data_IF_287086902866
#
_entry.id   IF_287086902866
#
_cell.length_a   1.000
_cell.length_b   1.000
_cell.length_c   1.000
_cell.angle_alpha   90.00
_cell.angle_beta   90.00
_cell.angle_gamma   90.00
#
_symmetry.space_group_name_H-M   'P 1'
#
loop_
_entity.id
_entity.type
_entity.pdbx_description
1 polymer ?
#
# COMPACT_ATOMS: atom_id res chain seq x y z
N UNK A 1 4.42 -39.56 34.08
CA UNK A 1 4.76 -38.08 33.57
C UNK A 1 5.65 -37.94 32.52
N UNK A 2 4.36 -37.04 31.57
CA UNK A 2 4.68 -36.71 29.97
C UNK A 2 4.98 -35.19 29.94
N UNK A 3 4.54 -34.63 31.19
CA UNK A 3 4.34 -33.00 31.07
C UNK A 3 5.23 -32.22 30.84
N UNK A 4 6.71 -32.80 30.73
CA UNK A 4 7.24 -31.78 31.05
C UNK A 4 8.52 -31.43 30.05
N UNK A 5 8.69 -32.45 28.98
CA UNK A 5 9.25 -32.63 28.07
C UNK A 5 8.37 -31.52 26.90
N UNK A 6 7.12 -31.61 27.06
CA UNK A 6 6.39 -31.09 25.90
C UNK A 6 6.47 -29.74 26.32
N UNK A 7 6.15 -29.48 27.50
CA UNK A 7 6.40 -27.77 28.09
C UNK A 7 7.30 -26.96 27.19
N UNK A 8 8.71 -27.83 27.66
CA UNK A 8 9.94 -27.87 27.18
C UNK A 8 10.26 -27.17 25.39
N UNK A 9 9.94 -28.61 24.75
CA UNK A 9 9.61 -28.34 23.45
C UNK A 9 8.72 -27.21 22.63
N UNK A 10 7.88 -26.79 23.27
CA UNK A 10 6.90 -25.81 22.58
C UNK A 10 7.58 -24.81 23.37
N UNK A 11 7.93 -24.44 24.50
CA UNK A 11 8.87 -23.37 24.88
C UNK A 11 9.95 -22.69 23.87
N UNK A 12 11.31 -23.69 23.22
CA UNK A 12 11.96 -23.73 22.36
C UNK A 12 11.66 -23.56 21.30
N UNK A 13 10.59 -23.66 20.48
CA UNK A 13 10.41 -23.65 19.52
C UNK A 13 9.49 -22.31 19.01
N UNK A 14 8.56 -21.48 20.28
CA UNK A 14 8.39 -20.37 19.88
C UNK A 14 9.24 -19.30 20.45
N UNK A 15 10.27 -19.83 20.96
CA UNK A 15 11.83 -18.68 21.17
C UNK A 15 12.73 -18.76 20.07
N UNK A 16 12.51 -19.89 19.37
CA UNK A 16 13.33 -19.96 17.84
C UNK A 16 12.25 -19.17 17.07
N UNK A 17 11.02 -19.54 16.76
CA UNK A 17 10.16 -18.35 16.21
C UNK A 17 10.51 -17.37 16.22
N UNK A 18 10.32 -16.54 17.40
CA UNK A 18 10.38 -15.36 17.76
C UNK A 18 11.62 -14.73 17.43
N UNK A 19 12.79 -15.29 17.58
CA UNK A 19 14.14 -14.70 17.13
C UNK A 19 14.04 -14.65 15.55
N UNK A 20 13.54 -15.94 14.84
CA UNK A 20 13.42 -15.72 13.52
C UNK A 20 12.75 -14.72 13.01
N UNK A 21 11.46 -14.39 13.60
CA UNK A 21 10.53 -13.38 13.49
C UNK A 21 10.89 -11.79 13.66
N UNK A 22 11.85 -11.83 14.74
CA UNK A 22 12.31 -10.74 14.97
C UNK A 22 13.39 -10.41 13.79
N UNK A 23 14.14 -11.01 13.81
CA UNK A 23 15.32 -11.08 12.67
C UNK A 23 14.93 -10.69 10.79
N UNK A 24 13.90 -11.29 10.95
CA UNK A 24 13.14 -10.77 9.90
C UNK A 24 12.35 -9.41 9.63
N UNK A 25 11.71 -8.92 11.10
CA UNK A 25 11.55 -7.80 11.24
C UNK A 25 12.40 -6.81 10.81
N UNK A 26 13.90 -6.98 11.35
CA UNK A 26 14.99 -5.94 11.41
C UNK A 26 15.06 -5.84 10.06
N UNK A 27 15.23 -7.21 9.01
CA UNK A 27 15.65 -7.45 7.84
C UNK A 27 14.73 -6.27 6.92
N UNK A 28 13.68 -5.54 7.30
CA UNK A 28 12.71 -4.84 6.74
C UNK A 28 13.19 -3.66 6.58
N UNK A 29 14.70 -3.24 7.59
CA UNK A 29 15.06 -1.71 7.76
C UNK A 29 14.11 -1.48 8.77
N UNK A 30 15.15 0.26 8.77
CA UNK A 30 13.72 1.35 9.40
C UNK A 30 12.44 1.83 8.96
N UNK A 31 11.52 2.11 9.25
CA UNK A 31 10.01 2.90 9.10
C UNK A 31 9.52 3.50 9.97
N UNK A 32 8.14 3.24 10.12
CA UNK A 32 7.65 3.93 11.01
C UNK A 32 7.29 3.72 12.23
N UNK A 33 7.47 2.40 12.29
CA UNK A 33 7.47 1.41 13.60
C UNK A 33 8.95 1.75 14.07
N UNK A 34 9.37 1.41 15.70
CA UNK A 34 10.79 2.10 16.33
C UNK A 34 11.61 0.62 15.65
N UNK A 35 12.76 0.59 15.41
CA UNK A 35 13.38 -0.11 14.71
C UNK A 35 13.76 -1.12 15.87
N UNK A 36 13.90 -2.08 16.84
CA UNK A 36 14.08 -2.49 17.78
C UNK A 36 13.33 -4.10 18.25
N UNK A 37 13.41 -4.44 19.01
CA UNK A 37 12.38 -4.97 19.78
C UNK A 37 10.83 -4.81 20.34
N UNK A 38 11.21 -3.28 20.67
CA UNK A 38 9.59 -3.17 21.09
C UNK A 38 8.90 -3.05 20.24
N UNK A 39 8.87 -1.96 18.94
CA UNK A 39 8.49 -2.19 17.85
C UNK A 39 8.19 -3.33 17.01
N UNK A 40 9.26 -4.59 17.12
CA UNK A 40 8.69 -5.52 16.48
C UNK A 40 7.23 -6.42 17.79
N UNK A 41 7.65 -6.02 18.54
CA UNK A 41 6.72 -6.83 19.54
C UNK A 41 5.26 -6.10 19.31
N UNK A 42 5.03 -4.97 19.05
CA UNK A 42 3.94 -4.43 18.78
C UNK A 42 3.57 -4.69 17.42
N UNK A 43 4.23 -4.79 16.28
CA UNK A 43 4.07 -5.32 15.65
C UNK A 43 3.02 -6.58 15.03
N UNK A 44 4.32 -7.66 15.37
CA UNK A 44 3.88 -9.06 15.77
C UNK A 44 2.55 -9.30 16.81
N UNK A 45 2.16 -9.10 18.19
CA UNK A 45 1.34 -8.81 19.09
C UNK A 45 -0.14 -8.21 18.65
N UNK A 46 0.48 -7.16 18.48
CA UNK A 46 -0.54 -6.13 18.60
C UNK A 46 -1.13 -5.10 17.59
N UNK A 47 -0.40 -5.77 16.52
CA UNK A 47 -0.91 -5.11 14.29
C UNK A 47 -1.86 -6.46 14.36
N UNK A 48 -0.43 -7.65 14.02
CA UNK A 48 -0.30 -8.53 13.46
C UNK A 48 -1.98 -9.58 13.29
N UNK A 49 -2.43 -9.82 14.77
CA UNK A 49 -3.36 -10.69 14.90
C UNK A 49 -4.75 -9.69 14.10
N UNK A 50 -5.18 -8.29 14.01
CA UNK A 50 -6.01 -7.70 13.70
C UNK A 50 -5.62 -7.18 12.02
N UNK A 51 -4.49 -7.55 11.02
CA UNK A 51 -4.27 -7.74 9.51
C UNK A 51 -4.53 -8.68 8.98
N UNK A 52 -4.70 -8.68 7.51
CA UNK A 52 -5.05 -9.71 6.62
C UNK A 52 -4.00 -11.17 6.93
N UNK A 53 -4.11 -12.13 6.58
CA UNK A 53 -3.23 -13.15 6.42
C UNK A 53 -2.26 -12.44 5.16
N UNK A 54 -1.03 -13.07 4.58
CA UNK A 54 -0.32 -13.25 3.46
C UNK A 54 -1.62 -13.82 2.54
N UNK A 55 -1.54 -14.72 2.79
CA UNK A 55 -2.94 -15.32 1.31
C UNK A 55 -4.27 -14.44 1.09
N UNK A 56 -4.36 -13.33 2.24
CA UNK A 56 -5.40 -12.33 1.74
C UNK A 56 -5.48 -11.37 1.16
N UNK A 57 -3.79 -11.15 1.07
CA UNK A 57 -3.75 -9.76 0.34
C UNK A 57 -3.73 -9.30 -1.09
N UNK A 58 -4.00 -11.02 -2.03
CA UNK A 58 -4.59 -10.75 -3.41
C UNK A 58 -5.96 -11.60 -3.46
N UNK A 59 -6.32 -11.73 -2.55
CA UNK A 59 -8.51 -11.65 -2.60
C UNK A 59 -9.26 -10.42 -2.88
N UNK A 60 -9.94 -10.83 -4.13
CA UNK A 60 -10.63 -9.46 -4.44
C UNK A 60 -11.97 -9.69 -4.91
N UNK A 61 -12.34 -10.81 -4.23
CA UNK A 61 -14.35 -11.03 -3.98
C UNK A 61 -14.90 -10.14 -3.05
N UNK A 62 -14.44 -9.55 -2.53
CA UNK A 62 -14.80 -8.39 -1.78
C UNK A 62 -15.20 -6.85 -2.45
N UNK A 63 -14.33 -7.10 -3.48
CA UNK A 63 -14.33 -5.38 -4.73
C UNK A 63 -15.21 -6.06 -5.59
N UNK A 64 -15.99 -4.88 -6.11
CA UNK A 64 -16.39 -4.92 -7.09
C UNK A 64 -15.82 -5.16 -8.71
N UNK A 65 -16.56 -6.09 -9.54
CA UNK A 65 -15.76 -6.49 -10.98
C UNK A 65 -16.76 -5.10 -11.61
N UNK A 66 -16.86 -4.29 -11.66
CA UNK A 66 -17.67 -2.99 -12.57
C UNK A 66 -17.36 -2.14 -11.86
N UNK A 67 -17.14 -0.86 -12.47
CA UNK A 67 -17.35 0.68 -12.08
C UNK A 67 -16.05 0.87 -12.00
N UNK A 68 -15.04 -0.05 -12.76
CA UNK A 68 -13.62 0.99 -12.43
C UNK A 68 -13.29 1.36 -13.92
N UNK A 69 -12.29 2.39 -14.04
CA UNK A 69 -12.03 3.04 -14.65
C UNK A 69 -10.84 2.32 -16.45
N UNK A 70 -11.76 2.50 -17.29
CA UNK A 70 -11.70 1.57 -18.28
C UNK A 70 -10.06 1.78 -18.77
N UNK A 71 -9.01 2.73 -18.63
CA UNK A 71 -7.71 2.39 -18.48
C UNK A 71 -7.27 1.53 -17.37
N UNK A 72 -7.80 1.39 -16.45
CA UNK A 72 -7.39 0.25 -15.67
C UNK A 72 -7.77 -1.13 -16.31
N UNK A 73 -8.60 -1.27 -16.64
CA UNK A 73 -9.81 -2.25 -17.62
C UNK A 73 -8.63 -3.58 -18.52
N UNK A 74 -8.21 -1.96 -19.13
CA UNK A 74 -6.54 -2.01 -20.32
C UNK A 74 -5.73 -2.22 -19.48
N UNK A 75 -4.66 -2.48 -18.76
CA UNK A 75 -3.82 -3.11 -18.44
C UNK A 75 -3.66 -4.06 -18.45
N UNK A 76 -2.55 -4.61 -19.05
CA UNK A 76 -1.75 -6.07 -18.79
C UNK A 76 -1.27 -6.61 -18.20
N UNK A 77 -1.40 -8.05 -18.48
CA UNK A 77 -0.62 -8.49 -17.36
C UNK A 77 0.45 -8.17 -16.77
N UNK A 78 1.29 -8.20 -15.94
CA UNK A 78 2.31 -7.66 -15.72
C UNK A 78 3.17 -9.08 -15.30
N UNK A 79 4.32 -8.66 -16.00
CA UNK A 79 5.35 -9.91 -16.39
C UNK A 79 5.81 -10.28 -15.58
N UNK A 80 5.71 -11.86 -15.89
CA UNK A 80 6.87 -12.41 -14.81
C UNK A 80 6.14 -12.75 -13.45
N UNK A 81 6.45 -13.50 -12.47
CA UNK A 81 5.67 -13.44 -11.55
C UNK A 81 5.28 -12.38 -10.85
N UNK A 82 4.76 -12.61 -9.58
CA UNK A 82 4.62 -11.36 -8.58
C UNK A 82 6.00 -11.12 -7.42
N UNK A 83 6.22 -9.99 -7.36
CA UNK A 83 7.25 -9.84 -6.81
C UNK A 83 7.13 -9.77 -4.86
N UNK A 84 7.89 -10.21 -4.51
CA UNK A 84 7.87 -11.38 -2.56
C UNK A 84 7.41 -9.37 -2.10
N UNK A 85 6.64 -9.66 -1.72
CA UNK A 85 6.26 -8.78 0.03
C UNK A 85 6.83 -8.99 0.94
N UNK A 86 7.44 -8.06 2.16
CA UNK A 86 7.43 -8.06 3.47
C UNK A 86 7.02 -7.67 4.32
N UNK A 87 6.39 -7.95 5.51
CA UNK A 87 5.78 -7.32 6.61
C UNK A 87 4.75 -6.25 6.58
N UNK A 88 4.66 -5.60 7.39
CA UNK A 88 3.47 -5.06 7.57
C UNK A 88 3.30 -3.43 8.16
N UNK A 89 4.32 -2.97 9.07
CA UNK A 89 4.65 -1.86 9.08
C UNK A 89 6.48 -1.95 9.57
N UNK A 90 7.33 -1.86 8.95
CA UNK A 90 7.66 -1.09 7.73
C UNK A 90 7.01 -2.23 6.51
N UNK A 91 6.79 -2.22 5.75
CA UNK A 91 6.19 -2.79 4.39
C UNK A 91 7.06 -2.61 3.13
N UNK A 92 7.49 -3.92 2.46
CA UNK A 92 8.50 -4.00 1.64
C UNK A 92 8.56 -4.30 0.75
N UNK A 93 8.97 -4.27 -0.20
CA UNK A 93 9.23 -5.31 -1.42
C UNK A 93 10.69 -5.80 -1.48
N UNK A 94 10.84 -6.78 -1.37
CA UNK A 94 11.78 -8.05 -0.83
C UNK A 94 12.72 -8.69 -2.42
N UNK A 95 12.01 -8.68 -3.60
CA UNK A 95 12.14 -9.09 -4.62
C UNK A 95 11.74 -8.26 -5.82
N UNK A 96 12.48 -8.65 -7.37
CA UNK A 96 12.56 -7.79 -8.64
C UNK A 96 12.58 -6.10 -8.31
N UNK A 97 13.56 -5.21 -7.76
CA UNK A 97 13.76 -4.31 -7.59
C UNK A 97 14.00 -3.55 -8.76
N UNK A 98 13.61 -2.53 -9.07
CA UNK A 98 13.58 -1.54 -9.93
C UNK A 98 15.45 -1.15 -10.02
N UNK A 99 16.03 -1.06 -11.37
CA UNK A 99 17.35 -0.05 -11.14
C UNK A 99 16.51 1.21 -10.59
N UNK A 100 17.97 1.69 -10.21
CA UNK A 100 17.88 3.05 -9.56
C UNK A 100 17.43 4.20 -9.97
N UNK A 101 17.32 4.04 -11.89
CA UNK A 101 17.46 4.99 -12.61
C UNK A 101 15.62 5.49 -12.34
N UNK A 102 14.73 4.57 -11.67
CA UNK A 102 13.23 4.30 -11.94
C UNK A 102 13.07 5.43 -10.77
N UNK A 103 14.00 5.89 -9.70
CA UNK A 103 13.32 6.44 -8.93
C UNK A 103 13.03 7.99 -8.75
N UNK A 104 13.70 8.87 -10.01
CA UNK A 104 13.90 9.80 -10.04
C UNK A 104 12.27 9.79 -11.04
N UNK A 105 12.00 9.23 -11.80
CA UNK A 105 11.03 8.76 -12.52
C UNK A 105 9.73 8.94 -11.87
N UNK A 106 9.82 8.10 -10.63
CA UNK A 106 8.14 7.52 -9.84
C UNK A 106 8.07 9.44 -9.26
N UNK A 107 9.23 9.64 -8.53
CA UNK A 107 9.90 11.08 -7.94
C UNK A 107 8.85 12.20 -8.89
N UNK A 108 9.11 12.23 -10.28
CA UNK A 108 8.98 13.25 -11.16
C UNK A 108 7.81 13.20 -11.45
N UNK A 109 7.02 11.79 -11.54
CA UNK A 109 5.40 11.42 -11.98
C UNK A 109 4.63 12.29 -10.53
N UNK A 110 4.52 11.81 -9.72
CA UNK A 110 4.08 12.43 -8.37
C UNK A 110 3.97 14.42 -8.27
N UNK A 111 5.37 14.25 -8.33
CA UNK A 111 5.82 16.07 -8.53
C UNK A 111 5.05 16.29 -9.46
N UNK A 112 4.67 16.23 -10.91
CA UNK A 112 4.21 16.65 -12.27
C UNK A 112 2.82 16.55 -11.60
N UNK A 113 2.06 15.59 -11.22
CA UNK A 113 1.07 15.64 -10.77
C UNK A 113 0.13 16.67 -9.76
N UNK A 114 1.50 17.10 -8.92
CA UNK A 114 0.81 17.85 -8.10
C UNK A 114 0.97 19.63 -8.16
N UNK A 115 2.21 19.65 -9.29
CA UNK A 115 2.64 21.21 -10.00
C UNK A 115 1.57 21.05 -11.42
N UNK A 116 0.83 19.97 -11.67
CA UNK A 116 -0.34 20.45 -12.69
C UNK A 116 -1.41 20.59 -12.26
N UNK A 117 -2.09 20.43 -10.93
CA UNK A 117 -3.23 19.92 -10.91
C UNK A 117 -3.56 20.79 -9.35
N UNK A 118 -2.76 21.98 -8.50
CA UNK A 118 -1.68 22.13 -7.68
C UNK A 118 -3.78 22.88 -6.58
N UNK A 119 -4.75 23.36 -7.35
CA UNK A 119 -5.70 23.41 -6.62
C UNK A 119 -6.29 21.85 -6.27
N UNK A 120 -6.34 21.25 -6.42
CA UNK A 120 -6.62 19.40 -6.13
C UNK A 120 -6.06 18.65 -5.81
N UNK A 121 -4.42 18.61 -5.85
CA UNK A 121 -3.44 17.89 -5.58
C UNK A 121 -2.03 18.67 -4.62
N UNK A 122 -1.58 18.17 -3.30
CA UNK A 122 -0.79 18.54 -3.01
C UNK A 122 0.45 17.28 -2.58
N UNK A 123 1.60 17.78 -2.63
CA UNK A 123 2.84 16.66 -1.72
C UNK A 123 3.10 17.50 -0.40
N UNK A 124 2.91 16.79 0.74
CA UNK A 124 3.37 16.63 1.61
C UNK A 124 4.11 15.10 2.48
N UNK A 125 4.72 15.66 3.75
CA UNK A 125 5.69 14.22 4.09
C UNK A 125 3.96 13.41 4.07
N UNK A 126 4.53 12.14 4.20
CA UNK A 126 3.32 10.74 4.36
C UNK A 126 2.80 10.76 5.90
N UNK A 127 1.76 10.47 6.13
CA UNK A 127 1.44 9.93 7.27
C UNK A 127 1.84 8.74 8.06
N UNK A 128 2.02 7.39 6.83
CA UNK A 128 1.75 6.63 7.19
C UNK A 128 3.40 6.32 7.26
N UNK A 129 4.69 7.00 6.94
CA UNK A 129 5.76 6.59 6.50
C UNK A 129 6.55 7.29 7.25
N UNK A 130 6.36 8.59 7.19
CA UNK A 130 6.62 10.06 7.92
C UNK A 130 7.88 10.59 6.98
N UNK A 131 8.63 9.38 6.37
CA UNK A 131 9.66 9.86 5.60
C UNK A 131 10.32 10.10 4.37
N UNK A 132 9.19 10.32 3.68
CA UNK A 132 9.10 10.04 1.94
C UNK A 132 7.56 10.86 1.74
N UNK A 133 7.69 11.92 0.76
CA UNK A 133 6.46 12.91 0.26
C UNK A 133 5.42 11.45 -0.10
N UNK A 134 4.50 11.99 0.30
CA UNK A 134 3.22 11.46 -0.55
C UNK A 134 2.25 12.53 -0.93
N UNK A 135 1.96 11.73 -2.14
CA UNK A 135 0.48 12.96 -2.84
C UNK A 135 -1.10 12.94 -2.09
N UNK A 136 -1.27 14.12 -1.85
CA UNK A 136 -2.87 14.58 -1.17
C UNK A 136 -3.51 15.09 -1.95
N UNK A 137 -5.12 15.02 -1.70
CA UNK A 137 -5.88 15.45 -1.87
C UNK A 137 -5.62 16.54 -1.32
N UNK A 138 -5.73 18.35 -1.85
CA UNK A 138 -5.32 19.60 -1.30
C UNK A 138 -6.41 19.64 -0.16
N UNK A 139 -5.66 20.33 0.62
CA UNK A 139 -6.55 20.59 2.04
C UNK A 139 -8.26 21.08 2.00
N UNK A 140 -7.89 21.93 0.87
CA UNK A 140 -9.27 22.90 0.66
C UNK A 140 -10.21 22.22 -0.52
N UNK A 141 -9.63 21.03 -1.39
CA UNK A 141 -10.82 20.01 -2.17
C UNK A 141 -11.35 19.22 -1.13
N UNK A 142 -10.54 18.98 -0.24
CA UNK A 142 -11.20 17.85 0.90
C UNK A 142 -12.01 18.33 2.07
N UNK A 143 -11.98 19.77 2.39
CA UNK A 143 -13.04 20.20 2.54
C UNK A 143 -14.22 20.75 2.36
N UNK A 144 -14.22 20.86 0.78
CA UNK A 144 -14.91 21.49 0.20
C UNK A 144 -16.52 21.10 0.33
N UNK A 145 -16.62 19.99 0.47
CA UNK A 145 -18.03 19.30 0.61
C UNK A 145 -18.55 18.73 -0.32
N UNK A 146 -17.56 18.68 -1.23
CA UNK A 146 -17.82 17.78 -2.90
C UNK A 146 -18.67 16.20 -2.39
N UNK A 147 -19.55 16.00 -3.13
CA UNK A 147 -19.62 14.34 -2.45
C UNK A 147 -19.06 13.51 -3.16
N UNK A 148 -18.33 14.28 -4.37
CA UNK A 148 -17.93 13.08 -5.48
C UNK A 148 -16.25 12.23 -4.78
N UNK A 149 -15.92 13.15 -3.62
CA UNK A 149 -15.30 12.80 -2.60
C UNK A 149 -15.38 11.63 -1.95
N UNK A 150 -15.07 10.24 -2.19
CA UNK A 150 -14.83 9.25 -1.35
C UNK A 150 -14.61 8.87 -0.22
N UNK A 151 -15.08 8.02 0.76
CA UNK A 151 -15.05 8.07 2.38
C UNK A 151 -13.62 7.74 2.22
N UNK A 152 -12.99 6.51 1.53
CA UNK A 152 -11.34 6.58 1.47
C UNK A 152 -10.79 8.17 1.96
N UNK A 153 -11.12 8.99 0.80
CA UNK A 153 -9.74 9.97 0.96
C UNK A 153 -10.08 11.03 2.28
N UNK A 154 -11.45 10.70 3.57
CA UNK A 154 -11.76 11.50 4.46
C UNK A 154 -10.93 10.42 5.48
N UNK A 155 -11.19 9.04 5.16
CA UNK A 155 -10.07 7.78 6.62
C UNK A 155 -8.64 8.38 6.26
N UNK A 156 -8.31 8.59 4.74
CA UNK A 156 -6.71 8.27 4.65
C UNK A 156 -6.19 10.16 4.95
N UNK A 157 -7.10 10.66 5.09
CA UNK A 157 -6.92 12.66 5.53
C UNK A 157 -6.34 12.96 4.30
N UNK A 158 -6.93 12.48 2.94
CA UNK A 158 -6.35 12.95 2.01
C UNK A 158 -5.21 12.26 0.87
N UNK A 159 -4.35 11.62 2.01
CA UNK A 159 -3.37 10.80 1.58
C UNK A 159 -3.73 9.52 0.68
N UNK A 160 -3.28 10.03 -0.82
CA UNK A 160 -3.36 9.46 -2.23
C UNK A 160 -2.05 7.92 -2.38
N UNK A 161 -0.92 8.41 -1.80
CA UNK A 161 -0.09 7.55 -1.84
C UNK A 161 1.23 8.31 -2.19
N UNK A 162 2.57 7.26 -1.71
CA UNK A 162 3.84 7.55 -1.36
C UNK A 162 4.79 6.28 -2.10
N UNK A 163 5.64 6.87 -2.13
CA UNK A 163 6.97 5.65 -2.77
C UNK A 163 8.14 5.55 -1.87
N UNK A 164 8.01 4.17 -1.17
CA UNK A 164 9.22 3.78 -0.82
C UNK A 164 10.36 3.91 -1.00
N UNK A 165 11.54 3.59 -0.11
CA UNK A 165 12.94 3.60 -0.52
C UNK A 165 12.79 2.40 -1.93
N UNK A 166 12.45 0.93 -1.83
CA UNK A 166 12.14 -0.02 -2.46
C UNK A 166 11.66 0.07 -4.08
N UNK A 167 10.99 1.40 -4.33
CA UNK A 167 10.46 2.02 -5.13
C UNK A 167 9.04 1.46 -5.76
N UNK A 168 8.65 0.59 -4.83
CA UNK A 168 7.16 0.28 -4.16
C UNK A 168 6.71 1.57 -4.38
N UNK A 169 4.97 1.43 -4.73
CA UNK A 169 4.40 2.60 -4.41
C UNK A 169 2.96 2.13 -3.68
N UNK A 170 2.77 2.28 -2.40
CA UNK A 170 1.70 2.60 -1.76
C UNK A 170 0.62 3.65 -2.55
N UNK A 171 -0.56 3.27 -2.90
CA UNK A 171 -1.63 3.89 -3.50
C UNK A 171 -2.99 3.48 -3.25
N UNK A 172 -4.30 4.20 -3.25
CA UNK A 172 -5.38 4.03 -3.01
C UNK A 172 -5.96 4.64 -4.10
N UNK A 173 -6.73 3.24 -4.49
CA UNK A 173 -7.43 2.61 -5.94
C UNK A 173 -8.82 3.05 -5.48
N UNK A 174 -10.06 2.87 -6.76
CA UNK A 174 -11.22 2.71 -6.61
C UNK A 174 -11.29 1.15 -6.01
N UNK A 175 -12.40 0.20 -4.99
CA UNK A 175 -12.41 -0.84 -5.34
C UNK A 175 -12.20 -1.61 -6.32
N UNK A 176 -12.79 -1.42 -7.60
CA UNK A 176 -12.86 -1.93 -9.03
C UNK A 176 -11.82 -2.16 -10.02
N UNK A 177 -11.09 -0.66 -9.72
CA UNK A 177 -9.51 -0.89 -10.00
C UNK A 177 -8.51 -1.54 -9.33
N UNK A 178 -8.91 -1.33 -8.02
CA UNK A 178 -7.82 -2.41 -6.83
C UNK A 178 -8.32 -4.02 -7.34
N UNK A 179 -9.23 -4.00 -7.71
CA UNK A 179 -9.48 -5.70 -8.40
C UNK A 179 -8.65 -5.68 -9.70
N UNK A 180 -8.72 -4.99 -10.71
CA UNK A 180 -7.91 -4.97 -11.44
C UNK A 180 -6.29 -4.77 -11.63
N UNK A 181 -5.92 -4.27 -10.45
CA UNK A 181 -4.33 -4.29 -10.39
C UNK A 181 -3.91 -5.37 -9.59
N UNK A 182 -4.73 -5.90 -9.04
CA UNK A 182 -4.95 -7.39 -8.00
C UNK A 182 -4.45 -8.30 -9.09
N UNK A 183 -5.59 -8.50 -9.78
CA UNK A 183 -5.90 -9.46 -10.71
C UNK A 183 -4.68 -9.47 -11.50
N UNK A 184 -4.51 -8.25 -12.25
CA UNK A 184 -3.48 -8.55 -12.98
C UNK A 184 -2.13 -8.34 -12.77
N UNK A 185 -1.74 -8.71 -11.36
CA UNK A 185 -0.39 -9.09 -10.63
C UNK A 185 0.48 -7.64 -10.75
N UNK A 186 -0.20 -6.42 -10.64
CA UNK A 186 0.70 -5.27 -10.42
C UNK A 186 0.33 -4.77 -9.25
N UNK A 187 0.49 -5.55 -8.00
CA UNK A 187 -0.32 -5.01 -6.46
C UNK A 187 -0.37 -6.36 -5.48
N UNK A 188 -0.73 -5.77 -4.68
CA UNK A 188 -1.55 -6.54 -3.46
C UNK A 188 -1.62 -5.91 -2.43
N UNK A 189 -2.65 -5.87 -1.62
CA UNK A 189 -3.62 -5.18 -0.74
C UNK A 189 -2.60 -5.29 0.36
N UNK A 190 -2.59 -4.10 1.07
CA UNK A 190 -1.66 -3.89 2.05
C UNK A 190 -2.17 -4.45 3.26
N UNK A 191 -1.48 -4.93 3.99
CA UNK A 191 -2.39 -6.11 5.29
C UNK A 191 -3.37 -5.54 6.12
N UNK A 192 -3.31 -3.78 6.36
CA UNK A 192 -4.43 -3.41 6.94
C UNK A 192 -5.57 -2.63 6.16
N UNK A 193 -5.72 -2.91 5.05
CA UNK A 193 -6.67 -2.76 4.33
C UNK A 193 -7.63 -3.92 4.42
N UNK A 194 -8.17 -4.35 5.49
CA UNK A 194 -8.75 -4.96 5.71
C UNK A 194 -10.52 -4.44 4.75
N UNK A 195 -11.59 -5.78 4.64
CA UNK A 195 -12.56 -5.56 3.97
C UNK A 195 -13.77 -4.85 4.82
N UNK A 196 -14.76 -3.99 4.14
CA UNK A 196 -15.52 -3.09 5.19
C UNK A 196 -16.27 -3.76 5.78
N UNK A 197 -16.86 -4.99 5.37
CA UNK A 197 -17.54 -5.61 6.59
C UNK A 197 -17.23 -6.24 7.85
N UNK A 198 -15.43 -5.96 8.33
CA UNK A 198 -14.84 -6.24 9.18
C UNK A 198 -14.94 -5.26 10.65
N UNK A 199 -14.66 -6.11 11.70
CA UNK A 199 -14.70 -5.38 12.99
C UNK A 199 -13.97 -4.39 13.14
N UNK A 200 -12.59 -4.56 12.88
CA UNK A 200 -11.30 -3.93 12.67
C UNK A 200 -11.71 -2.42 11.21
N UNK A 201 -11.92 -2.92 10.77
CA UNK A 201 -12.27 -1.71 9.58
C UNK A 201 -11.74 -0.40 10.29
N UNK A 202 -11.02 0.51 9.16
CA UNK A 202 -10.39 1.80 9.26
C UNK A 202 -9.67 1.70 10.29
N UNK A 203 -9.19 0.74 10.94
CA UNK A 203 -7.77 0.82 11.82
C UNK A 203 -6.82 1.61 11.49
N UNK A 204 -6.35 2.74 12.25
CA UNK A 204 -4.73 2.95 11.69
C UNK A 204 -5.14 4.08 10.57
N UNK A 205 -6.35 4.48 10.27
CA UNK A 205 -6.55 5.29 9.01
C UNK A 205 -6.21 4.99 7.90
N UNK A 206 -6.39 3.66 7.73
CA UNK A 206 -5.99 2.98 6.80
C UNK A 206 -7.34 1.92 6.11
N UNK A 207 -7.99 2.83 4.58
CA UNK A 207 -9.28 2.29 4.19
C UNK A 207 -9.04 0.88 3.53
N UNK A 208 -10.32 0.70 2.77
CA UNK A 208 -9.80 -1.04 2.35
C UNK A 208 -9.54 -1.11 0.85
N UNK A 209 -9.45 -0.23 0.79
CA UNK A 209 -8.51 -0.22 -1.35
C UNK A 209 -6.91 0.14 -1.17
N UNK A 210 -6.25 0.20 0.05
CA UNK A 210 -4.77 0.91 0.59
C UNK A 210 -4.06 -0.60 -0.17
N UNK A 211 -3.30 -0.34 -1.69
CA UNK A 211 -2.31 -1.24 -2.07
C UNK A 211 -1.02 -1.17 -1.88
N UNK A 212 0.03 -1.97 -2.19
CA UNK A 212 1.45 -1.84 -2.77
C UNK A 212 1.70 -2.08 -3.76
N UNK A 213 1.74 -1.28 -4.67
CA UNK A 213 1.98 -1.41 -6.05
C UNK A 213 3.95 -1.91 -6.34
N UNK A 214 4.09 -2.81 -7.11
CA UNK A 214 4.84 -3.15 -7.18
C UNK A 214 5.97 -2.26 -8.12
N UNK A 215 7.40 -2.13 -7.37
CA UNK A 215 8.29 -1.01 -8.47
C UNK A 215 8.33 -1.03 -9.91
N UNK A 216 8.44 -0.35 -10.60
CA UNK A 216 8.51 -0.48 -12.27
C UNK A 216 9.91 -0.61 -12.42
N UNK A 217 10.05 -1.35 -13.14
CA UNK A 217 11.50 -1.92 -13.58
C UNK A 217 11.93 -1.57 -14.88
N UNK A 218 11.15 -1.13 -15.80
CA UNK A 218 11.66 -0.70 -16.88
C UNK A 218 10.44 0.87 -17.13
N UNK A 219 10.69 1.55 -18.33
CA UNK A 219 9.88 2.79 -18.73
C UNK A 219 8.31 2.18 -19.11
N UNK A 220 8.38 0.73 -19.28
CA UNK A 220 6.64 0.57 -20.07
C UNK A 220 6.19 0.12 -18.84
N UNK A 221 6.70 0.00 -17.50
CA UNK A 221 6.25 -0.73 -16.15
C UNK A 221 5.52 0.98 -15.63
N UNK A 222 6.75 1.19 -15.66
CA UNK A 222 6.61 3.31 -15.46
C UNK A 222 4.85 3.41 -16.31
N UNK A 223 4.78 3.44 -17.31
CA UNK A 223 3.60 3.90 -18.68
C UNK A 223 2.43 2.83 -17.48
N UNK A 224 2.95 1.77 -16.77
CA UNK A 224 1.49 1.55 -16.09
C UNK A 224 1.55 2.15 -14.80
N UNK A 225 1.99 2.34 -14.26
CA UNK A 225 2.23 3.20 -12.92
C UNK A 225 1.55 4.36 -12.92
N UNK A 226 1.79 5.26 -14.11
CA UNK A 226 1.50 6.42 -13.98
C UNK A 226 0.14 6.22 -14.56
N UNK A 227 -0.93 5.17 -15.39
CA UNK A 227 -2.24 5.04 -15.08
C UNK A 227 -2.75 4.93 -13.90
N UNK A 228 -2.07 3.76 -13.24
CA UNK A 228 -2.60 4.00 -11.66
C UNK A 228 -2.78 4.57 -11.15
N UNK A 229 -1.98 5.65 -10.92
CA UNK A 229 -1.56 7.41 -9.93
C UNK A 229 -2.88 7.97 -10.90
N UNK A 230 -3.19 8.26 -12.30
CA UNK A 230 -4.21 9.09 -12.85
C UNK A 230 -5.74 8.29 -12.06
N UNK A 231 -5.45 6.90 -12.13
CA UNK A 231 -7.04 6.91 -11.83
C UNK A 231 -7.07 6.54 -10.04
N UNK A 232 -5.94 7.00 -9.45
CA UNK A 232 -5.78 6.72 -8.18
C UNK A 232 -6.09 8.66 -7.54
N UNK A 233 -5.94 9.26 -8.63
CA UNK A 233 -6.11 10.74 -8.47
C UNK A 233 -7.66 10.74 -8.46
N UNK A 234 -8.18 10.68 -9.70
CA UNK A 234 -9.76 10.60 -10.41
C UNK A 234 -10.30 10.08 -8.93
N UNK A 235 -9.94 8.64 -8.54
CA UNK A 235 -10.80 8.16 -7.16
C UNK A 235 -11.18 8.94 -6.41
N UNK A 236 -9.74 9.80 -5.75
CA UNK A 236 -9.60 10.11 -4.66
C UNK A 236 -9.85 11.44 -4.26
N UNK A 237 -10.29 12.40 -5.74
CA UNK A 237 -10.56 13.80 -6.02
C UNK A 237 -11.74 13.51 -5.83
N UNK A 238 -12.57 12.63 -6.62
CA UNK A 238 -14.19 13.05 -7.16
C UNK A 238 -13.92 13.11 -8.51
N UNK A 239 -13.04 13.09 -9.24
CA UNK A 239 -12.47 14.39 -10.89
C UNK A 239 -12.08 12.82 -11.56
N UNK A 240 -12.75 13.58 -13.19
CA UNK A 240 -12.37 12.92 -13.86
C UNK A 240 -11.73 13.51 -14.80
N UNK A 241 -10.95 12.56 -16.06
CA UNK A 241 -10.15 13.10 -17.06
C UNK A 241 -8.63 13.26 -16.32
N UNK A 242 -8.39 13.22 -15.33
CA UNK A 242 -7.04 13.57 -15.25
C UNK A 242 -5.86 12.78 -15.95
N UNK A 243 -4.69 13.31 -16.60
CA UNK A 243 -3.74 13.01 -17.38
C UNK A 243 -2.88 13.69 -16.84
N UNK A 244 -1.51 13.03 -16.46
CA UNK A 244 -0.08 13.61 -15.88
C UNK A 244 0.67 13.87 -17.16
N UNK A 245 0.81 15.03 -17.22
CA UNK A 245 1.72 15.30 -18.65
C UNK A 245 2.94 15.32 -18.82
#
# INVERSE_FOLDING_TARGET
MPTATATTGLFSSFLIWCFKDYRAYLALGPGGPPYNLKGWAWITFGIRPFALSQSGVTLVTDYPAEGGHLAMERLPHRRGPRATLGGIAPHRQLSQHPPEIMRNQIISLFQRAATQYPDILSLRKSLYERHHDALFVSQKHLESGDPSIPETSIISRGEIGHMHPDMSVHLYLSPADARQAITKEWAERHRLAVPRDSWVKNKYAVADTYLMIYGSRDEGELAHLKVMVESAICFMTGREGIKIV
#
